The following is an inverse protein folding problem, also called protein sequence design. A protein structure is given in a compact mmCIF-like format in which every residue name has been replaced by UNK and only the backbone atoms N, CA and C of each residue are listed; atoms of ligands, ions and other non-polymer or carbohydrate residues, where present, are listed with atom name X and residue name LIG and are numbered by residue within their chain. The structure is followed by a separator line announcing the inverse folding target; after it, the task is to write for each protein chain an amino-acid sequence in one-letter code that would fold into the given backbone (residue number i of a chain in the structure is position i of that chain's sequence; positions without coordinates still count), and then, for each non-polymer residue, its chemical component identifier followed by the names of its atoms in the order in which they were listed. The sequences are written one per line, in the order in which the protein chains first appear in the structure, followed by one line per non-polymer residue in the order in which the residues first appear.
data_IF_700400184567
#
_entry.id   IF_700400184567
#
_cell.length_a   1.000
_cell.length_b   1.000
_cell.length_c   1.000
_cell.angle_alpha   90.00
_cell.angle_beta   90.00
_cell.angle_gamma   90.00
#
_symmetry.space_group_name_H-M   'P 1'
#
loop_
_entity.id
_entity.type
_entity.pdbx_description
1 polymer ?
#
# COMPACT_ATOMS: atom_id res chain seq x y z
N UNK A 1 22.45 -25.65 -75.68
CA UNK A 1 23.52 -23.85 -75.77
C UNK A 1 23.01 -23.73 -74.31
N UNK A 2 24.07 -23.57 -73.82
CA UNK A 2 24.49 -22.84 -72.56
C UNK A 2 24.14 -21.26 -72.96
N UNK A 3 23.81 -20.91 -71.59
CA UNK A 3 24.34 -20.04 -70.76
C UNK A 3 23.33 -19.70 -69.24
N UNK A 4 24.50 -20.16 -68.17
CA UNK A 4 24.29 -19.45 -67.15
C UNK A 4 24.47 -17.91 -66.36
N UNK A 5 23.99 -17.71 -65.68
CA UNK A 5 24.62 -16.76 -64.90
C UNK A 5 23.69 -15.94 -64.35
N UNK A 6 23.81 -17.25 -62.95
CA UNK A 6 24.54 -16.12 -60.82
C UNK A 6 23.65 -14.99 -60.63
N UNK A 7 23.14 -15.29 -59.88
CA UNK A 7 22.86 -14.81 -58.28
C UNK A 7 23.83 -13.02 -58.01
N UNK A 8 22.83 -12.47 -57.44
CA UNK A 8 22.78 -11.73 -55.90
C UNK A 8 21.80 -10.70 -55.31
N UNK A 9 21.91 -10.49 -53.95
CA UNK A 9 20.24 -10.36 -53.44
C UNK A 9 20.76 -8.15 -53.46
N UNK A 10 19.06 -8.31 -53.16
CA UNK A 10 19.10 -6.95 -53.28
C UNK A 10 17.92 -6.87 -52.09
N UNK A 11 17.93 -6.44 -50.54
CA UNK A 11 17.17 -6.06 -49.39
C UNK A 11 15.82 -5.52 -49.89
N UNK A 12 14.79 -6.50 -49.66
CA UNK A 12 13.80 -5.78 -49.46
C UNK A 12 13.26 -5.68 -48.32
N UNK A 13 13.49 -4.42 -47.77
CA UNK A 13 13.00 -3.72 -46.80
C UNK A 13 11.37 -3.58 -46.46
N UNK A 14 10.68 -4.31 -46.33
CA UNK A 14 9.23 -4.28 -46.18
C UNK A 14 9.43 -3.59 -45.09
N UNK A 15 8.54 -2.15 -44.60
CA UNK A 15 8.12 -1.51 -43.86
C UNK A 15 6.81 -1.66 -43.80
N UNK A 16 6.36 -2.91 -42.84
CA UNK A 16 5.46 -2.55 -41.85
C UNK A 16 4.76 -1.65 -40.50
N UNK A 17 4.81 -0.63 -40.99
CA UNK A 17 3.76 0.56 -39.97
C UNK A 17 2.95 0.55 -39.81
N UNK A 18 2.03 -0.46 -39.48
CA UNK A 18 0.68 -0.10 -38.53
C UNK A 18 0.53 -1.04 -37.46
N UNK A 19 1.14 -1.16 -36.84
CA UNK A 19 0.86 -1.40 -35.23
C UNK A 19 -0.47 -0.89 -34.81
N UNK A 20 -1.29 -1.64 -34.51
CA UNK A 20 -2.71 -0.79 -33.74
C UNK A 20 -2.26 -0.55 -32.43
N UNK A 21 -1.46 0.68 -31.60
CA UNK A 21 -1.33 0.99 -30.11
C UNK A 21 -2.22 0.06 -29.96
N UNK A 22 -2.21 -0.66 -28.64
CA UNK A 22 -3.30 -1.09 -27.56
C UNK A 22 -3.34 0.42 -27.27
N UNK A 23 -4.55 0.95 -27.05
CA UNK A 23 -4.91 2.13 -26.15
C UNK A 23 -4.79 1.57 -24.37
N UNK A 24 -3.96 2.51 -24.08
CA UNK A 24 -3.82 1.64 -22.53
C UNK A 24 -4.88 2.40 -22.05
N UNK A 25 -5.92 1.44 -21.99
CA UNK A 25 -7.28 1.72 -20.58
C UNK A 25 -6.38 1.65 -19.41
N UNK A 26 -6.24 2.64 -18.53
CA UNK A 26 -5.93 2.91 -17.37
C UNK A 26 -6.77 1.90 -16.55
N UNK A 27 -6.99 0.72 -16.49
CA UNK A 27 -7.69 -0.11 -15.33
C UNK A 27 -6.88 0.34 -14.11
N UNK A 28 -7.00 1.82 -13.22
CA UNK A 28 -7.65 1.76 -12.02
C UNK A 28 -8.13 0.25 -11.30
N UNK A 29 -7.34 -0.67 -10.73
CA UNK A 29 -8.01 -1.37 -9.78
C UNK A 29 -8.09 -0.22 -8.50
N UNK A 30 -9.43 0.05 -8.40
CA UNK A 30 -10.13 0.82 -7.35
C UNK A 30 -9.61 -0.37 -5.88
N UNK A 31 -8.13 -0.15 -5.33
CA UNK A 31 -7.77 -0.78 -4.25
C UNK A 31 -8.85 -0.44 -2.73
N UNK A 32 -10.11 0.04 -3.02
CA UNK A 32 -11.19 0.37 -1.78
C UNK A 32 -12.28 -0.03 -1.90
N UNK A 33 -12.13 -0.47 -0.75
CA UNK A 33 -13.23 -1.84 -0.73
C UNK A 33 -14.97 -1.33 -1.61
N UNK A 34 -15.63 -2.20 -1.97
CA UNK A 34 -16.49 -2.03 -3.13
C UNK A 34 -17.66 -2.09 -2.47
N UNK A 35 -18.94 -1.23 -2.56
CA UNK A 35 -19.88 -1.79 -2.81
C UNK A 35 -20.61 -2.28 -3.81
N UNK A 36 -21.02 -3.37 -3.49
CA UNK A 36 -22.03 -4.26 -4.55
C UNK A 36 -23.57 -4.20 -4.56
N UNK A 37 -24.30 -3.95 -5.56
CA UNK A 37 -25.49 -3.79 -6.23
C UNK A 37 -26.18 -4.85 -6.79
N UNK A 38 -27.39 -5.72 -6.57
CA UNK A 38 -27.58 -6.69 -7.18
C UNK A 38 -28.77 -5.90 -8.39
N UNK A 39 -28.38 -6.86 -9.52
CA UNK A 39 -28.73 -6.27 -10.91
C UNK A 39 -30.06 -6.28 -11.19
N UNK A 40 -30.92 -7.34 -10.57
CA UNK A 40 -32.39 -6.93 -10.67
C UNK A 40 -32.86 -5.64 -10.00
N UNK A 41 -32.68 -5.74 -8.96
CA UNK A 41 -33.36 -4.41 -7.97
C UNK A 41 -32.38 -3.47 -7.36
N UNK A 42 -30.88 -3.55 -7.90
CA UNK A 42 -30.40 -2.16 -7.35
C UNK A 42 -30.34 -2.29 -5.55
N UNK A 43 -30.72 -3.30 -5.46
CA UNK A 43 -30.46 -3.79 -3.59
C UNK A 43 -28.87 -4.05 -3.27
N UNK A 44 -28.37 -2.98 -2.03
CA UNK A 44 -26.88 -3.30 -1.89
C UNK A 44 -26.67 -4.27 -1.23
N UNK A 45 -25.54 -4.80 -1.30
CA UNK A 45 -24.87 -6.42 -1.17
C UNK A 45 -24.50 -6.01 0.60
N UNK A 46 -24.59 -6.97 1.44
CA UNK A 46 -25.06 -7.02 2.76
C UNK A 46 -23.82 -8.33 3.03
N UNK A 47 -23.09 -8.74 2.19
CA UNK A 47 -21.79 -9.66 1.98
C UNK A 47 -20.96 -10.01 0.46
N UNK A 48 -19.94 -10.34 0.71
CA UNK A 48 -19.08 -10.64 -0.62
C UNK A 48 -20.07 -10.54 -1.88
N UNK A 49 -19.57 -10.29 -3.07
CA UNK A 49 -20.13 -10.41 -4.18
C UNK A 49 -19.19 -11.80 -5.00
N UNK A 50 -19.93 -12.67 -4.92
CA UNK A 50 -18.87 -14.30 -4.91
C UNK A 50 -19.26 -15.15 -5.71
N UNK A 51 -18.64 -16.47 -6.04
CA UNK A 51 -18.57 -17.23 -6.29
C UNK A 51 -19.30 -18.35 -5.49
N UNK A 52 -20.24 -18.88 -5.12
CA UNK A 52 -20.45 -19.82 -4.27
C UNK A 52 -20.96 -21.13 -4.99
N UNK A 53 -20.34 -21.63 -5.29
CA UNK A 53 -20.19 -22.43 -6.13
C UNK A 53 -21.07 -23.21 -7.62
N UNK A 54 -20.88 -20.95 -8.26
CA UNK A 54 -21.48 -21.23 -9.52
C UNK A 54 -20.68 -21.23 -10.63
N UNK A 55 -20.74 -21.07 -11.65
CA UNK A 55 -19.38 -19.69 -12.51
C UNK A 55 -20.04 -17.82 -12.44
N UNK A 56 -20.80 -17.47 -11.61
CA UNK A 56 -21.83 -16.27 -11.64
C UNK A 56 -21.52 -16.05 -10.32
N UNK A 57 -21.28 -14.76 -10.43
CA UNK A 57 -21.24 -13.65 -8.57
C UNK A 57 -22.55 -13.45 -7.93
N UNK A 58 -23.00 -13.48 -7.01
CA UNK A 58 -24.34 -13.02 -6.36
C UNK A 58 -23.98 -12.66 -5.08
N UNK A 59 -24.81 -12.19 -4.53
CA UNK A 59 -25.10 -11.33 -2.82
C UNK A 59 -26.34 -11.88 -2.36
N UNK A 60 -26.46 -10.98 -0.52
CA UNK A 60 -27.54 -11.38 -0.29
C UNK A 60 -27.72 -10.18 -0.23
N UNK A 61 -28.94 -9.68 0.25
CA UNK A 61 -29.71 -8.18 0.08
C UNK A 61 -30.65 -8.56 1.46
N UNK A 62 -31.24 -6.72 2.06
CA UNK A 62 -32.20 -7.34 2.62
C UNK A 62 -34.10 -7.75 1.61
N UNK A 63 -33.57 -8.14 0.46
CA UNK A 63 -34.61 -8.78 -0.49
C UNK A 63 -34.25 -10.05 -0.83
N UNK A 64 -33.28 -10.43 -0.40
CA UNK A 64 -33.03 -11.81 -0.56
C UNK A 64 -31.87 -12.08 -1.56
N UNK A 65 -31.73 -13.18 -2.58
CA UNK A 65 -30.45 -13.48 -2.99
C UNK A 65 -30.38 -12.64 -4.00
N UNK A 66 -29.44 -12.14 -4.85
CA UNK A 66 -29.11 -11.41 -5.86
C UNK A 66 -27.71 -11.56 -7.28
N UNK A 67 -28.31 -11.45 -8.59
CA UNK A 67 -26.76 -11.42 -9.20
C UNK A 67 -25.71 -9.98 -9.24
N UNK A 68 -25.05 -9.93 -9.20
CA UNK A 68 -23.83 -8.61 -8.81
C UNK A 68 -23.11 -9.12 -9.38
N UNK A 69 -22.03 -7.57 -9.93
CA UNK A 69 -20.91 -7.64 -10.72
C UNK A 69 -19.65 -7.50 -9.36
N UNK A 70 -18.35 -8.12 -9.46
CA UNK A 70 -17.15 -8.30 -8.50
C UNK A 70 -16.61 -6.97 -8.61
N UNK A 71 -16.78 -6.64 -9.91
CA UNK A 71 -15.90 -5.38 -10.09
C UNK A 71 -16.86 -4.20 -11.31
N UNK A 72 -16.32 -3.21 -11.31
CA UNK A 72 -17.10 -2.08 -12.04
C UNK A 72 -16.91 -2.33 -13.59
N UNK A 73 -17.88 -2.67 -14.07
CA UNK A 73 -18.24 -2.86 -15.62
C UNK A 73 -17.79 -4.48 -16.41
N UNK A 74 -18.10 -4.72 -15.56
CA UNK A 74 -17.92 -6.37 -15.71
C UNK A 74 -19.23 -7.36 -15.48
N UNK A 75 -20.04 -8.57 -15.75
CA UNK A 75 -21.04 -9.19 -15.85
C UNK A 75 -20.69 -10.14 -14.55
N UNK A 76 -22.25 -10.49 -13.99
CA UNK A 76 -21.92 -11.28 -13.45
C UNK A 76 -21.11 -12.68 -13.29
N UNK A 77 -20.43 -13.14 -14.26
CA UNK A 77 -19.70 -14.07 -14.54
C UNK A 77 -18.00 -13.59 -14.53
N UNK A 78 -18.18 -11.87 -14.41
CA UNK A 78 -16.74 -11.71 -14.34
C UNK A 78 -16.38 -11.22 -16.04
N UNK A 79 -16.67 -10.89 -17.23
CA UNK A 79 -16.38 -10.79 -18.17
C UNK A 79 -16.67 -9.23 -18.29
N UNK A 80 -15.70 -8.72 -19.30
CA UNK A 80 -15.60 -7.12 -19.66
C UNK A 80 -17.10 -6.56 -20.22
N UNK A 81 -17.58 -5.70 -20.06
CA UNK A 81 -18.67 -5.05 -20.56
C UNK A 81 -17.81 -4.10 -21.25
N UNK A 82 -18.09 -4.13 -22.64
CA UNK A 82 -18.04 -3.14 -23.71
C UNK A 82 -18.06 -1.73 -23.09
N UNK A 83 -16.94 -1.03 -23.68
CA UNK A 83 -17.22 1.02 -22.67
C UNK A 83 -18.39 1.10 -23.69
N UNK A 84 -18.91 0.84 -24.74
CA UNK A 84 -20.30 1.85 -25.11
C UNK A 84 -21.30 1.41 -24.62
N UNK A 85 -21.41 0.11 -24.13
CA UNK A 85 -21.95 0.03 -23.55
C UNK A 85 -22.26 -0.89 -22.29
N UNK A 86 -21.49 -0.05 -21.48
CA UNK A 86 -21.14 0.04 -19.74
C UNK A 86 -22.68 -1.16 -18.54
N UNK A 87 -21.99 -1.16 -17.51
CA UNK A 87 -23.36 -1.87 -17.02
C UNK A 87 -24.44 -0.50 -16.57
N UNK A 88 -25.54 -0.78 -17.20
CA UNK A 88 -26.33 0.04 -17.19
C UNK A 88 -27.95 -0.49 -17.02
N UNK A 89 -29.38 0.22 -17.13
CA UNK A 89 -30.79 0.09 -17.31
C UNK A 89 -30.96 0.75 -19.04
N UNK A 90 -30.25 -0.45 -19.96
CA UNK A 90 -30.70 -0.04 -21.32
C UNK A 90 -32.76 -0.63 -21.90
N UNK A 91 -33.57 0.39 -20.54
CA UNK A 91 -34.69 0.40 -20.04
C UNK A 91 -35.86 -1.34 -20.15
N UNK A 92 -34.57 -2.22 -19.85
CA UNK A 92 -35.10 -3.51 -19.20
C UNK A 92 -35.09 -4.02 -17.49
N UNK A 93 -35.30 -5.07 -16.80
CA UNK A 93 -35.99 -5.24 -15.59
C UNK A 93 -34.80 -5.17 -14.81
N UNK A 94 -33.70 -5.50 -15.24
CA UNK A 94 -32.36 -5.00 -14.76
C UNK A 94 -31.07 -5.05 -15.44
N UNK A 95 -30.00 -4.92 -14.42
CA UNK A 95 -28.88 -4.39 -15.34
C UNK A 95 -27.96 -4.99 -16.18
N UNK A 96 -27.33 -4.78 -17.29
CA UNK A 96 -27.05 -5.55 -17.95
C UNK A 96 -25.81 -4.31 -19.15
N UNK A 97 -24.61 -5.34 -19.86
CA UNK A 97 -24.31 -4.83 -20.48
C UNK A 97 -23.55 -5.75 -21.70
N UNK A 98 -23.26 -4.88 -23.17
CA UNK A 98 -22.66 -5.65 -24.07
C UNK A 98 -21.46 -6.07 -23.96
N UNK A 99 -21.65 -7.51 -24.16
CA UNK A 99 -19.74 -7.94 -23.97
C UNK A 99 -18.70 -7.52 -24.85
N UNK A 100 -17.17 -7.59 -24.81
CA UNK A 100 -16.46 -7.58 -25.58
C UNK A 100 -16.39 -8.23 -26.28
N UNK A 101 -16.90 -9.78 -26.00
CA UNK A 101 -16.75 -10.91 -27.01
C UNK A 101 -18.21 -11.03 -27.79
N UNK A 102 -18.83 -9.65 -27.21
CA UNK A 102 -20.48 -9.94 -28.21
C UNK A 102 -21.19 -10.73 -27.48
N UNK A 103 -22.88 -10.84 -27.45
CA UNK A 103 -23.70 -11.20 -26.66
C UNK A 103 -23.74 -9.76 -25.67
N UNK A 104 -24.86 -10.68 -24.34
CA UNK A 104 -25.24 -9.46 -23.46
C UNK A 104 -25.13 -10.33 -22.31
N UNK A 105 -24.40 -9.45 -21.01
CA UNK A 105 -24.29 -10.25 -19.96
C UNK A 105 -25.08 -9.44 -18.58
N UNK A 106 -25.32 -10.08 -17.71
CA UNK A 106 -26.61 -9.44 -16.76
C UNK A 106 -25.29 -8.76 -15.26
N UNK A 107 -25.29 -7.65 -15.42
CA UNK A 107 -24.43 -6.91 -14.35
C UNK A 107 -24.81 -6.24 -13.04
N UNK A 108 -24.33 -6.07 -12.34
CA UNK A 108 -24.77 -5.59 -11.01
C UNK A 108 -23.67 -3.53 -11.06
N UNK A 109 -24.31 -2.80 -10.28
CA UNK A 109 -23.93 -1.51 -9.88
C UNK A 109 -22.74 -1.74 -8.55
N UNK A 110 -21.57 -1.19 -9.17
CA UNK A 110 -19.98 -1.46 -7.85
C UNK A 110 -19.81 -0.22 -7.91
N UNK A 111 -19.54 0.46 -6.55
CA UNK A 111 -19.05 1.85 -6.58
C UNK A 111 -18.31 1.56 -5.61
N UNK A 112 -17.29 2.43 -4.99
CA UNK A 112 -16.39 2.57 -4.06
C UNK A 112 -16.78 3.00 -2.94
N UNK A 113 -16.71 2.12 -1.63
CA UNK A 113 -16.64 2.62 -0.16
C UNK A 113 -15.47 3.00 0.10
N UNK A 114 -15.91 4.38 0.46
CA UNK A 114 -15.16 6.01 0.91
C UNK A 114 -15.34 5.85 2.60
N UNK A 115 -16.26 5.03 2.98
CA UNK A 115 -16.87 5.62 4.28
C UNK A 115 -16.92 4.14 5.02
N UNK A 116 -16.11 3.46 5.79
CA UNK A 116 -15.82 2.32 6.43
C UNK A 116 -16.53 2.64 7.95
N UNK A 117 -17.39 1.93 8.29
CA UNK A 117 -18.14 1.82 9.77
C UNK A 117 -17.61 0.57 10.59
N UNK A 118 -17.34 1.07 12.04
CA UNK A 118 -17.18 -0.26 12.97
C UNK A 118 -17.82 -0.14 13.69
N UNK A 119 -18.74 -1.57 13.99
CA UNK A 119 -19.69 -1.55 15.01
C UNK A 119 -18.85 -1.32 16.27
N UNK A 120 -19.93 -1.46 17.51
CA UNK A 120 -19.64 -1.42 18.97
C UNK A 120 -18.69 -2.34 19.42
N UNK A 121 -18.33 -3.53 18.72
CA UNK A 121 -17.14 -4.17 18.54
C UNK A 121 -16.43 -4.32 18.03
N UNK A 122 -15.86 -3.12 17.33
CA UNK A 122 -14.63 -2.91 16.11
C UNK A 122 -14.64 -4.06 15.27
N UNK A 123 -15.86 -4.52 14.45
CA UNK A 123 -16.26 -5.10 13.53
C UNK A 123 -16.48 -4.45 12.32
N UNK A 124 -15.84 -4.72 11.46
CA UNK A 124 -15.86 -4.05 10.30
C UNK A 124 -17.55 -4.12 9.80
N UNK A 125 -18.51 -2.63 9.29
CA UNK A 125 -19.48 -2.81 8.50
C UNK A 125 -19.29 -3.64 7.20
N UNK A 126 -19.97 -4.62 6.68
CA UNK A 126 -20.03 -5.03 5.32
C UNK A 126 -20.64 -4.43 4.13
N UNK A 127 -21.67 -3.48 4.85
CA UNK A 127 -22.93 -2.92 4.35
C UNK A 127 -22.52 -1.23 5.03
N UNK A 128 -23.69 -0.12 4.66
CA UNK A 128 -24.07 0.79 5.54
C UNK A 128 -24.75 0.75 6.63
N UNK A 129 -24.14 1.59 7.60
CA UNK A 129 -24.42 1.85 8.63
C UNK A 129 -26.32 2.16 9.07
N UNK A 130 -27.21 1.39 9.22
CA UNK A 130 -28.84 1.79 8.47
C UNK A 130 -29.25 1.72 9.88
N UNK A 131 -30.08 2.92 10.43
CA UNK A 131 -31.09 2.73 10.93
C UNK A 131 -32.59 1.80 11.00
N UNK A 132 -32.62 1.48 12.49
CA UNK A 132 -33.52 0.51 12.56
C UNK A 132 -34.68 1.22 13.28
N UNK A 133 -35.69 0.89 12.71
CA UNK A 133 -37.03 2.30 13.13
C UNK A 133 -37.63 2.03 14.69
N UNK A 134 -38.06 0.33 14.51
CA UNK A 134 -38.43 -0.19 15.46
C UNK A 134 -38.05 -0.32 17.04
N UNK A 135 -36.68 -0.30 16.31
CA UNK A 135 -35.74 -0.88 17.65
C UNK A 135 -34.66 0.93 18.25
N UNK A 136 -35.26 1.67 17.45
CA UNK A 136 -34.60 2.94 17.79
C UNK A 136 -32.92 3.07 18.14
N UNK A 137 -32.10 2.51 16.98
CA UNK A 137 -30.70 2.36 17.17
C UNK A 137 -30.23 1.79 15.49
N UNK A 138 -28.86 2.12 15.27
CA UNK A 138 -28.09 1.98 14.13
C UNK A 138 -27.55 0.31 14.07
N UNK A 139 -27.46 -0.35 12.80
CA UNK A 139 -26.95 -1.45 12.69
C UNK A 139 -25.98 -1.50 11.36
N UNK A 140 -25.36 -2.71 11.03
CA UNK A 140 -24.96 -3.25 10.23
C UNK A 140 -24.93 -4.50 9.92
N UNK A 141 -24.31 -5.42 8.55
CA UNK A 141 -23.80 -6.62 8.58
C UNK A 141 -22.04 -6.51 8.91
N UNK A 142 -21.78 -7.77 9.50
CA UNK A 142 -20.52 -8.16 9.59
C UNK A 142 -20.12 -9.71 9.39
N UNK A 143 -18.85 -10.16 8.99
CA UNK A 143 -18.62 -11.30 8.42
C UNK A 143 -19.46 -12.26 9.26
N UNK A 144 -19.58 -11.83 10.73
CA UNK A 144 -20.21 -12.89 11.77
C UNK A 144 -21.56 -12.79 12.30
N UNK A 145 -22.14 -11.79 11.38
CA UNK A 145 -23.61 -11.69 11.21
C UNK A 145 -24.21 -10.20 11.27
N UNK A 146 -24.30 -9.60 12.07
CA UNK A 146 -25.09 -8.71 12.10
C UNK A 146 -24.41 -7.71 13.81
N UNK A 147 -24.60 -6.50 13.86
CA UNK A 147 -23.91 -5.65 14.97
C UNK A 147 -24.57 -3.97 14.89
N UNK A 148 -24.50 -3.94 16.12
CA UNK A 148 -24.61 -2.58 16.05
C UNK A 148 -23.30 -1.21 15.65
N UNK A 149 -23.56 -0.32 14.71
CA UNK A 149 -22.91 0.89 14.79
C UNK A 149 -23.32 2.31 14.45
N UNK A 150 -22.59 2.79 14.71
CA UNK A 150 -22.78 4.58 14.49
C UNK A 150 -23.14 4.98 13.02
N UNK A 151 -23.98 5.96 12.60
CA UNK A 151 -24.09 6.83 11.49
C UNK A 151 -22.72 7.85 10.96
N UNK A 152 -23.18 8.69 12.59
CA UNK A 152 -21.96 9.80 12.93
C UNK A 152 -21.06 9.50 13.58
N UNK A 153 -19.75 10.05 12.93
CA UNK A 153 -18.79 10.44 14.20
C UNK A 153 -19.34 10.69 15.51
N UNK A 154 -18.38 10.29 16.84
CA UNK A 154 -18.96 10.63 18.15
C UNK A 154 -20.29 10.72 18.43
N UNK A 155 -20.77 9.99 17.97
CA UNK A 155 -22.52 9.27 18.33
C UNK A 155 -22.76 8.24 18.85
N UNK A 156 -23.60 8.02 19.62
CA UNK A 156 -23.41 6.41 20.23
C UNK A 156 -24.11 5.47 18.92
N UNK A 157 -24.56 4.65 19.19
CA UNK A 157 -25.36 3.55 18.29
C UNK A 157 -27.07 3.87 17.84
N UNK A 158 -27.51 5.08 18.62
CA UNK A 158 -29.00 5.57 19.31
C UNK A 158 -28.98 7.10 18.92
N UNK A 159 -27.46 7.36 17.90
CA UNK A 159 -27.43 8.62 17.63
C UNK A 159 -27.32 9.75 18.68
N UNK A 160 -27.04 9.45 19.90
CA UNK A 160 -26.85 10.27 20.77
C UNK A 160 -25.31 10.97 21.29
N UNK A 161 -25.49 11.95 20.94
CA UNK A 161 -23.77 12.88 21.12
C UNK A 161 -23.23 12.48 22.27
N UNK A 162 -21.61 12.03 22.16
CA UNK A 162 -20.80 12.17 22.48
C UNK A 162 -20.26 13.22 23.16
N UNK A 163 -19.79 13.03 24.59
CA UNK A 163 -19.36 14.83 25.16
C UNK A 163 -17.78 14.70 24.25
N UNK A 164 -17.89 16.31 23.96
CA UNK A 164 -16.79 16.97 23.36
C UNK A 164 -15.24 16.59 23.65
N UNK A 165 -14.42 16.39 25.32
CA UNK A 165 -13.99 15.86 25.90
C UNK A 165 -13.68 14.12 25.74
N UNK A 166 -14.41 13.35 25.30
CA UNK A 166 -14.90 11.77 25.65
C UNK A 166 -15.49 11.11 24.39
N UNK A 167 -14.99 11.53 23.19
CA UNK A 167 -15.11 11.16 21.98
C UNK A 167 -15.50 9.70 21.79
N UNK A 168 -16.14 9.70 19.99
CA UNK A 168 -16.52 7.66 20.53
C UNK A 168 -14.77 6.98 20.31
N UNK A 169 -14.68 6.30 21.16
CA UNK A 169 -13.17 5.06 21.45
C UNK A 169 -13.27 3.96 22.15
N UNK A 170 -12.59 3.03 21.66
CA UNK A 170 -12.16 2.16 22.29
C UNK A 170 -11.35 2.08 23.72
N UNK A 171 -11.06 3.27 24.06
CA UNK A 171 -10.24 2.95 25.32
C UNK A 171 -9.56 1.60 25.87
N UNK A 172 -9.05 1.35 25.42
CA UNK A 172 -8.35 0.17 25.73
C UNK A 172 -9.21 -1.16 25.40
N UNK A 173 -10.35 -1.46 25.55
CA UNK A 173 -11.37 -2.36 25.77
C UNK A 173 -11.55 -3.14 24.10
N UNK A 174 -11.97 -4.32 24.16
CA UNK A 174 -12.35 -4.79 22.53
C UNK A 174 -14.35 -4.01 22.61
N UNK A 175 -14.38 -3.45 22.67
CA UNK A 175 -15.91 -2.49 22.37
C UNK A 175 -15.47 -1.57 22.59
N UNK A 176 -16.49 0.00 21.75
CA UNK A 176 -16.16 1.25 21.35
C UNK A 176 -17.44 1.83 22.09
N UNK A 177 -17.21 2.62 23.15
CA UNK A 177 -18.02 3.32 24.18
C UNK A 177 -17.51 5.18 24.01
N UNK A 178 -18.89 5.84 24.64
CA UNK A 178 -18.47 7.44 25.04
C UNK A 178 -19.38 7.93 25.96
N UNK A 179 -19.25 9.09 27.06
CA UNK A 179 -20.07 9.66 27.55
C UNK A 179 -20.99 10.17 27.28
N UNK A 180 -21.96 10.31 27.46
CA UNK A 180 -23.16 11.26 26.89
C UNK A 180 -23.37 12.46 27.30
N UNK A 181 -23.47 12.32 29.00
CA UNK A 181 -24.04 13.87 29.42
C UNK A 181 -23.01 13.82 30.78
N UNK A 182 -23.13 15.11 31.09
CA UNK A 182 -22.06 15.72 32.35
C UNK A 182 -22.35 14.63 33.46
N UNK A 183 -23.16 13.71 34.08
CA UNK A 183 -23.79 13.07 35.21
C UNK A 183 -23.08 11.55 34.94
N UNK A 184 -21.97 11.47 34.57
CA UNK A 184 -21.17 10.26 33.81
C UNK A 184 -21.95 9.50 33.80
N UNK A 185 -23.56 9.82 32.76
CA UNK A 185 -23.64 8.77 31.76
C UNK A 185 -23.13 8.51 30.67
N UNK A 186 -23.10 7.20 30.16
CA UNK A 186 -22.27 6.87 28.85
C UNK A 186 -23.26 5.51 28.35
N UNK A 187 -22.77 5.35 26.74
CA UNK A 187 -23.38 4.61 25.70
C UNK A 187 -22.59 4.00 25.13
N UNK A 188 -22.58 3.02 23.98
CA UNK A 188 -21.74 2.53 23.19
C UNK A 188 -21.80 2.85 21.88
N UNK A 189 -20.92 3.22 20.90
CA UNK A 189 -20.44 3.69 19.51
C UNK A 189 -19.56 2.75 18.59
N UNK A 190 -20.25 3.20 17.32
CA UNK A 190 -19.49 3.07 16.43
C UNK A 190 -17.89 3.63 15.86
N UNK A 191 -17.19 3.13 15.56
CA UNK A 191 -15.99 3.89 14.70
C UNK A 191 -16.23 4.45 13.36
N UNK A 192 -15.88 5.45 13.32
CA UNK A 192 -16.08 5.56 11.65
C UNK A 192 -14.69 5.86 10.74
N UNK A 193 -14.44 5.52 9.91
CA UNK A 193 -13.13 6.01 8.89
C UNK A 193 -13.24 6.08 7.57
N UNK A 194 -12.93 7.46 7.05
CA UNK A 194 -12.55 7.54 6.00
C UNK A 194 -11.74 7.02 5.26
N UNK A 195 -11.44 6.70 4.35
CA UNK A 195 -10.17 5.99 3.74
C UNK A 195 -10.33 6.71 1.91
N UNK A 196 -8.88 7.71 2.55
CA UNK A 196 -8.88 8.23 1.16
C UNK A 196 -8.44 6.90 0.46
N UNK A 197 -9.14 6.76 -1.38
CA UNK A 197 -9.13 5.34 -2.10
C UNK A 197 -7.67 6.66 -2.87
N UNK A 198 -6.62 5.21 -2.65
CA UNK A 198 -5.39 6.08 -3.76
C UNK A 198 -5.36 5.37 -5.21
N UNK A 199 -6.07 5.79 -6.16
CA UNK A 199 -5.87 5.12 -7.46
C UNK A 199 -4.13 4.92 -7.39
N UNK A 200 -3.11 3.93 -7.57
CA UNK A 200 -2.29 3.31 -7.96
C UNK A 200 -2.41 3.22 -9.64
N UNK A 201 -1.90 4.39 -10.70
CA UNK A 201 -1.95 3.61 -11.80
C UNK A 201 -1.18 1.96 -11.64
N UNK A 202 -1.76 1.00 -12.38
CA UNK A 202 -1.12 -0.14 -12.48
C UNK A 202 -0.20 -0.16 -13.91
N UNK A 203 0.73 0.35 -13.72
CA UNK A 203 1.90 0.16 -14.82
C UNK A 203 2.12 -1.34 -14.68
N UNK A 204 2.44 -2.36 -15.26
CA UNK A 204 3.04 -3.66 -14.96
C UNK A 204 4.04 -3.58 -14.67
N UNK A 205 4.44 -3.20 -13.45
CA UNK A 205 6.00 -3.49 -12.44
C UNK A 205 5.61 -4.83 -11.37
N UNK A 206 5.97 -5.82 -11.61
CA UNK A 206 5.58 -7.18 -10.73
C UNK A 206 5.58 -6.57 -9.50
N UNK A 207 4.72 -6.35 -8.74
CA UNK A 207 4.10 -5.71 -7.30
C UNK A 207 4.88 -6.44 -6.70
N UNK A 208 5.77 -5.95 -5.74
CA UNK A 208 6.42 -6.51 -4.69
C UNK A 208 5.75 -6.66 -3.52
N UNK A 209 5.66 -7.41 -2.93
CA UNK A 209 4.56 -7.71 -2.01
C UNK A 209 4.43 -6.69 -1.11
N UNK A 210 3.53 -6.13 -0.24
CA UNK A 210 3.30 -5.13 0.39
C UNK A 210 4.14 -5.26 1.72
N UNK A 211 4.95 -3.89 1.90
CA UNK A 211 6.28 -3.62 3.15
C UNK A 211 5.43 -3.39 4.42
N UNK A 212 5.75 -4.92 5.40
CA UNK A 212 5.18 -5.05 6.36
C UNK A 212 6.36 -4.51 7.43
N UNK A 213 6.72 -3.36 7.82
CA UNK A 213 7.49 -2.96 9.15
C UNK A 213 7.43 -3.73 10.39
N UNK A 214 8.73 -4.31 10.47
CA UNK A 214 8.51 -5.44 11.37
C UNK A 214 9.55 -4.99 12.45
N UNK A 215 10.51 -3.98 12.52
CA UNK A 215 10.89 -3.18 13.25
C UNK A 215 11.27 -1.48 13.14
N UNK A 216 11.85 -0.84 14.01
CA UNK A 216 12.20 0.38 13.95
C UNK A 216 13.18 0.77 15.04
N UNK A 217 14.44 1.38 15.09
CA UNK A 217 15.06 1.54 16.02
C UNK A 217 15.91 3.23 15.50
N UNK A 218 16.05 3.37 17.05
CA UNK A 218 16.66 5.06 16.92
C UNK A 218 17.89 4.98 17.04
N UNK A 219 18.97 5.45 16.40
CA UNK A 219 19.80 5.54 16.30
C UNK A 219 20.54 7.30 16.70
N UNK A 220 20.84 7.18 17.53
CA UNK A 220 21.29 8.70 18.76
C UNK A 220 22.17 10.10 17.68
N UNK A 221 22.30 9.49 16.44
CA UNK A 221 23.29 10.02 15.16
C UNK A 221 22.88 10.10 14.10
N UNK A 222 22.33 9.15 13.40
CA UNK A 222 21.60 8.91 12.05
C UNK A 222 20.05 8.57 11.91
N UNK A 223 19.32 8.60 13.04
CA UNK A 223 17.75 8.94 12.76
C UNK A 223 17.30 7.48 13.05
N UNK A 224 16.11 7.34 12.05
CA UNK A 224 15.31 6.35 12.67
C UNK A 224 15.47 5.23 11.22
N UNK A 225 16.25 3.87 11.75
CA UNK A 225 16.38 2.76 11.26
C UNK A 225 15.13 1.90 11.05
N UNK A 226 14.22 2.07 10.05
CA UNK A 226 13.08 0.91 9.86
C UNK A 226 13.41 -0.55 8.64
N UNK A 227 13.23 -1.49 9.69
CA UNK A 227 13.23 -2.91 8.57
C UNK A 227 11.89 -3.31 7.90
N UNK A 228 12.15 -3.70 7.16
CA UNK A 228 10.27 -3.81 6.21
C UNK A 228 10.78 -5.32 5.44
N UNK A 229 9.51 -6.38 5.70
CA UNK A 229 9.49 -7.12 4.75
C UNK A 229 8.61 -7.29 3.74
N UNK A 230 9.54 -6.96 2.42
CA UNK A 230 8.49 -7.22 1.24
C UNK A 230 8.23 -8.49 0.97
N UNK A 231 7.85 -9.73 2.02
CA UNK A 231 7.10 -11.21 1.42
C UNK A 231 7.87 -11.32 0.17
N UNK A 232 7.28 -12.57 0.02
CA UNK A 232 8.35 -13.52 -1.05
C UNK A 232 8.80 -15.06 -0.87
N UNK A 233 8.33 -15.55 -0.17
CA UNK A 233 8.53 -17.12 0.12
C UNK A 233 8.41 -18.27 -1.11
N UNK A 234 7.95 -17.87 -2.44
CA UNK A 234 8.37 -18.68 -3.20
C UNK A 234 9.86 -18.14 -4.04
N UNK A 235 9.72 -16.84 -4.05
CA UNK A 235 11.66 -16.64 -4.67
C UNK A 235 12.95 -16.76 -3.97
N UNK A 236 12.50 -16.77 -2.57
CA UNK A 236 13.85 -17.05 -1.56
C UNK A 236 13.49 -18.69 -1.00
N UNK A 237 14.29 -19.19 -1.35
CA UNK A 237 14.44 -20.95 -1.06
C UNK A 237 14.65 -20.83 0.41
N UNK A 238 14.32 -22.42 1.11
CA UNK A 238 14.93 -22.81 2.29
C UNK A 238 15.95 -22.95 2.43
N UNK A 239 16.61 -22.31 3.69
CA UNK A 239 18.42 -22.39 3.97
C UNK A 239 18.51 -23.58 4.21
N UNK A 240 17.69 -24.65 4.56
CA UNK A 240 18.10 -26.08 5.01
C UNK A 240 19.00 -26.41 4.32
N UNK A 241 20.58 -26.81 5.07
CA UNK A 241 21.72 -27.31 4.87
C UNK A 241 22.45 -26.53 3.79
N UNK A 242 22.21 -25.04 4.41
CA UNK A 242 23.06 -24.04 3.68
C UNK A 242 23.25 -23.15 4.73
N UNK A 243 21.92 -23.16 5.81
CA UNK A 243 22.69 -21.74 7.07
C UNK A 243 24.30 -22.07 7.82
N UNK A 244 24.35 -22.60 7.85
CA UNK A 244 26.29 -22.44 8.30
C UNK A 244 26.74 -21.82 7.80
N UNK A 245 27.06 -21.83 6.84
CA UNK A 245 27.89 -21.64 5.34
C UNK A 245 27.47 -20.47 4.55
N UNK A 246 26.19 -19.93 4.83
CA UNK A 246 25.34 -18.79 4.91
C UNK A 246 25.72 -18.12 6.09
N UNK A 247 25.58 -18.12 7.17
CA UNK A 247 26.15 -17.18 8.60
C UNK A 247 27.84 -17.31 8.58
N UNK A 248 28.60 -18.51 7.90
CA UNK A 248 29.51 -17.87 8.00
C UNK A 248 30.14 -17.07 6.62
N UNK A 249 29.60 -16.49 5.50
CA UNK A 249 29.45 -16.06 4.67
C UNK A 249 28.92 -14.09 4.99
N UNK A 250 28.08 -14.18 5.72
CA UNK A 250 27.62 -13.25 6.80
C UNK A 250 28.62 -12.71 7.35
N UNK A 251 29.13 -13.84 7.90
CA UNK A 251 29.93 -12.81 9.13
C UNK A 251 31.58 -12.37 8.20
N UNK A 252 31.90 -12.76 7.14
CA UNK A 252 33.32 -12.54 6.72
C UNK A 252 32.50 -11.09 5.48
N UNK A 253 31.56 -10.76 5.59
CA UNK A 253 31.11 -9.52 4.60
C UNK A 253 31.68 -8.48 4.96
N UNK A 254 32.86 -7.69 4.14
CA UNK A 254 33.68 -6.35 4.16
C UNK A 254 33.66 -5.96 2.97
N UNK A 255 32.90 -5.77 1.65
CA UNK A 255 33.60 -5.53 0.18
C UNK A 255 32.98 -4.26 0.39
N UNK A 256 33.97 -3.61 -0.65
CA UNK A 256 32.90 -2.16 -0.94
C UNK A 256 32.23 -1.99 -2.26
N UNK A 257 31.58 -1.65 -2.07
CA UNK A 257 30.10 -1.70 -2.90
C UNK A 257 30.25 -0.06 -4.06
N UNK A 258 30.69 -1.12 -5.36
CA UNK A 258 30.24 0.04 -6.26
C UNK A 258 29.07 0.35 -7.00
N UNK A 259 28.79 1.24 -7.69
CA UNK A 259 27.59 1.23 -8.21
C UNK A 259 27.42 0.31 -9.51
N UNK A 260 28.22 -0.66 -10.00
CA UNK A 260 27.68 -1.20 -11.14
C UNK A 260 27.36 -3.15 -10.48
N UNK A 261 26.44 -3.40 -11.13
CA UNK A 261 25.98 -5.17 -10.77
C UNK A 261 27.64 -5.99 -10.72
N UNK A 262 27.68 -6.94 -9.50
CA UNK A 262 29.24 -7.47 -8.94
C UNK A 262 28.86 -9.04 -8.69
N UNK A 263 28.72 -10.07 -9.50
CA UNK A 263 28.99 -11.05 -8.70
C UNK A 263 29.57 -11.94 -7.96
N UNK A 264 29.49 -12.58 -6.97
CA UNK A 264 31.19 -13.38 -6.12
C UNK A 264 31.59 -12.04 -5.73
N UNK A 265 30.72 -10.97 -4.76
CA UNK A 265 31.64 -9.86 -3.39
C UNK A 265 32.51 -11.07 -2.97
N UNK A 266 31.38 -12.24 -2.34
CA UNK A 266 31.98 -12.52 -1.38
C UNK A 266 31.95 -14.65 -1.83
N UNK A 267 32.68 -15.88 -1.87
CA UNK A 267 32.34 -16.76 -2.25
C UNK A 267 32.66 -17.65 -1.42
N UNK A 268 32.07 -19.00 -1.17
CA UNK A 268 32.01 -20.18 -0.55
C UNK A 268 31.97 -21.55 -1.58
N UNK A 269 32.16 -22.54 -1.07
CA UNK A 269 31.80 -23.89 -1.73
C UNK A 269 30.49 -24.10 -2.81
N UNK A 270 29.63 -23.48 -2.02
CA UNK A 270 28.16 -24.00 -1.88
C UNK A 270 27.35 -22.39 -2.24
N UNK A 271 27.70 -21.58 -1.58
CA UNK A 271 27.11 -20.37 -2.12
C UNK A 271 27.97 -18.52 -2.57
N UNK A 272 27.60 -17.77 -2.49
CA UNK A 272 27.74 -16.50 -3.07
C UNK A 272 27.20 -15.43 -2.64
N UNK A 273 27.52 -13.98 -2.37
CA UNK A 273 26.98 -12.70 -2.16
C UNK A 273 27.38 -12.13 -3.54
N UNK A 274 26.03 -11.61 -4.49
CA UNK A 274 25.91 -10.58 -5.25
C UNK A 274 25.46 -9.71 -5.37
N UNK A 275 26.05 -8.52 -5.67
CA UNK A 275 25.07 -7.35 -6.01
C UNK A 275 24.23 -7.29 -7.52
N UNK A 276 23.22 -7.39 -7.62
CA UNK A 276 22.35 -7.41 -8.69
C UNK A 276 21.90 -6.00 -9.64
N UNK A 277 22.16 -5.24 -8.88
CA UNK A 277 22.33 -3.47 -9.14
C UNK A 277 21.95 -2.59 -8.39
N UNK A 278 21.73 -1.24 -9.18
CA UNK A 278 21.47 -0.29 -8.00
C UNK A 278 20.56 0.22 -8.09
N UNK A 279 19.30 1.04 -7.85
CA UNK A 279 18.88 1.77 -8.00
C UNK A 279 18.57 2.93 -7.00
N UNK A 280 18.56 4.48 -7.77
CA UNK A 280 19.09 5.26 -7.02
C UNK A 280 19.90 5.21 -6.11
N UNK A 281 19.94 5.40 -4.80
CA UNK A 281 21.02 5.21 -3.70
C UNK A 281 20.58 3.40 -3.04
N UNK A 282 19.96 2.73 -3.46
CA UNK A 282 20.04 1.52 -2.99
C UNK A 282 20.67 0.21 -3.62
N UNK A 283 21.61 -0.33 -3.07
CA UNK A 283 22.13 -1.41 -3.64
C UNK A 283 21.29 -2.91 -3.32
N UNK A 284 21.07 -3.77 -4.00
CA UNK A 284 19.96 -5.58 -4.00
C UNK A 284 20.84 -5.93 -4.27
N UNK A 285 21.02 -6.73 -2.68
CA UNK A 285 22.39 -7.97 -2.71
C UNK A 285 21.18 -9.04 -2.08
N UNK A 286 22.06 -10.10 -2.62
CA UNK A 286 21.54 -11.61 -2.41
C UNK A 286 22.37 -12.98 -1.98
N UNK A 287 22.15 -13.53 -1.63
CA UNK A 287 22.97 -14.96 -1.38
C UNK A 287 22.28 -15.93 -2.21
N UNK A 288 23.28 -16.42 -3.42
CA UNK A 288 23.05 -17.09 -3.74
C UNK A 288 23.40 -18.59 -3.65
N UNK A 289 23.28 -19.76 -4.20
CA UNK A 289 23.59 -20.89 -4.18
C UNK A 289 24.61 -21.02 -5.51
N UNK A 290 26.00 -21.15 -5.37
CA UNK A 290 26.78 -22.39 -6.61
C UNK A 290 26.25 -23.28 -7.24
N UNK A 291 25.90 -22.95 -8.31
CA UNK A 291 25.60 -24.39 -9.17
C UNK A 291 24.15 -24.08 -10.13
N UNK A 292 24.36 -25.41 -10.85
CA UNK A 292 23.12 -25.28 -11.77
C UNK A 292 21.27 -25.59 -11.48
N UNK A 293 20.69 -23.96 -11.83
CA UNK A 293 19.37 -23.98 -11.22
C UNK A 293 18.97 -25.34 -10.98
N UNK A 294 17.76 -25.53 -10.15
CA UNK A 294 16.98 -26.96 -10.25
C UNK A 294 16.13 -26.10 -11.00
N UNK A 295 15.15 -27.25 -11.52
CA UNK A 295 14.07 -26.69 -12.63
C UNK A 295 13.25 -26.12 -11.91
N UNK A 296 12.37 -25.08 -11.78
CA UNK A 296 11.17 -24.28 -11.15
C UNK A 296 11.74 -24.00 -10.30
N UNK A 297 13.32 -23.70 -9.64
CA UNK A 297 13.34 -23.50 -8.10
C UNK A 297 14.35 -21.38 -8.15
N UNK A 298 14.21 -21.24 -7.24
CA UNK A 298 14.91 -20.23 -6.60
C UNK A 298 16.36 -20.40 -6.18
N UNK A 299 17.20 -19.76 -6.55
CA UNK A 299 18.87 -20.11 -6.37
C UNK A 299 19.32 -18.98 -5.04
N UNK A 300 18.26 -18.42 -4.75
CA UNK A 300 18.28 -17.80 -3.68
C UNK A 300 17.64 -17.47 -2.30
N UNK A 301 18.55 -17.85 -1.76
CA UNK A 301 18.39 -18.21 -0.06
C UNK A 301 18.37 -16.52 0.95
N UNK A 302 18.33 -15.48 0.54
CA UNK A 302 18.53 -14.31 1.60
C UNK A 302 18.67 -13.38 0.15
N UNK A 303 18.12 -12.13 0.74
CA UNK A 303 18.10 -11.07 -0.26
C UNK A 303 17.83 -9.46 0.73
N UNK A 304 18.70 -8.43 0.45
CA UNK A 304 18.44 -7.36 1.28
C UNK A 304 18.15 -6.34 0.31
N UNK A 305 17.68 -4.91 0.29
CA UNK A 305 18.03 -3.46 -0.41
C UNK A 305 18.28 -2.96 0.63
N UNK A 306 19.87 -2.12 0.62
CA UNK A 306 19.99 -1.06 1.50
C UNK A 306 20.44 -0.26 1.05
N UNK A 307 20.35 1.08 1.42
CA UNK A 307 20.68 2.47 1.42
C UNK A 307 22.12 2.58 1.26
N UNK A 308 22.33 3.69 0.76
CA UNK A 308 24.07 4.25 0.56
C UNK A 308 23.88 4.60 1.79
N UNK A 309 25.18 4.20 2.55
CA UNK A 309 25.56 4.89 3.53
C UNK A 309 25.60 3.75 4.78
N UNK A 310 24.86 2.82 4.63
CA UNK A 310 24.38 1.39 5.32
C UNK A 310 25.76 0.48 5.81
N UNK A 311 25.91 0.66 7.07
CA UNK A 311 26.86 0.07 7.80
C UNK A 311 26.99 -1.48 7.18
N UNK A 312 28.49 -2.32 7.08
CA UNK A 312 28.40 -3.82 7.39
C UNK A 312 27.90 -4.43 8.16
N UNK A 313 27.42 -4.07 9.49
CA UNK A 313 27.00 -4.51 10.45
C UNK A 313 25.53 -4.27 10.39
N UNK A 314 24.86 -3.76 10.01
CA UNK A 314 23.53 -3.91 9.46
C UNK A 314 22.99 -4.18 8.19
N UNK A 315 24.37 -4.11 7.15
CA UNK A 315 24.08 -5.09 6.38
C UNK A 315 23.86 -6.95 6.81
N UNK A 316 24.79 -7.46 7.39
CA UNK A 316 24.92 -8.59 8.14
C UNK A 316 23.85 -8.82 9.02
N UNK A 317 23.01 -7.67 9.49
CA UNK A 317 21.91 -8.28 10.33
C UNK A 317 20.56 -8.10 9.28
N UNK A 318 20.53 -7.55 8.40
CA UNK A 318 19.44 -7.28 7.19
C UNK A 318 19.88 -8.81 6.84
N UNK A 319 20.99 -9.75 6.33
CA UNK A 319 21.31 -10.40 5.28
C UNK A 319 20.53 -11.80 6.43
N UNK A 320 21.25 -11.95 8.47
CA UNK A 320 20.51 -12.53 8.93
C UNK A 320 18.61 -12.79 9.23
N UNK A 321 18.45 -11.69 9.18
CA UNK A 321 16.47 -11.59 9.19
C UNK A 321 15.86 -12.07 8.19
N UNK A 322 16.74 -11.83 7.00
CA UNK A 322 16.38 -12.58 5.44
C UNK A 322 16.07 -13.82 5.93
N UNK A 323 17.28 -14.51 5.95
CA UNK A 323 17.49 -16.04 5.72
C UNK A 323 16.23 -16.26 6.86
N UNK A 324 16.32 -15.86 8.11
CA UNK A 324 14.99 -16.77 9.05
C UNK A 324 13.94 -16.84 9.18
N UNK A 325 13.48 -15.31 8.23
CA UNK A 325 11.53 -15.22 7.46
C UNK A 325 11.35 -15.86 5.89
N UNK A 326 12.58 -16.18 5.58
CA UNK A 326 12.51 -16.45 3.82
C UNK A 326 11.81 -15.19 3.51
N UNK A 327 12.33 -13.87 3.56
CA UNK A 327 12.04 -12.73 3.04
C UNK A 327 12.93 -11.59 2.31
N UNK A 328 12.52 -10.80 1.80
CA UNK A 328 13.14 -9.95 0.97
C UNK A 328 13.13 -8.82 2.49
N UNK A 329 14.30 -8.30 2.60
CA UNK A 329 14.67 -7.20 3.47
C UNK A 329 15.12 -5.44 3.07
N UNK A 330 13.80 -4.68 3.57
CA UNK A 330 14.16 -3.66 2.67
C UNK A 330 14.82 -2.67 4.10
N UNK A 331 15.81 -2.14 3.75
CA UNK A 331 16.42 -0.85 5.04
C UNK A 331 16.21 0.45 4.80
N UNK A 332 15.53 1.12 5.45
CA UNK A 332 15.78 2.60 5.09
C UNK A 332 16.14 3.28 6.51
N UNK A 333 16.78 4.54 5.82
CA UNK A 333 17.74 5.52 7.08
C UNK A 333 16.69 6.67 6.73
N UNK A 334 15.92 7.13 7.81
CA UNK A 334 15.09 8.34 8.12
C UNK A 334 15.77 8.62 8.87
N UNK A 335 16.41 10.49 8.49
CA UNK A 335 17.04 11.59 9.62
C UNK A 335 15.82 11.88 10.67
N UNK A 336 16.48 11.90 11.36
CA UNK A 336 15.29 12.52 12.70
C UNK A 336 15.10 13.89 12.25
N UNK A 337 13.62 13.93 11.77
CA UNK A 337 12.83 15.23 11.88
C UNK A 337 12.19 15.65 12.99
N UNK A 338 13.23 16.89 13.47
CA UNK A 338 13.09 17.76 14.98
C UNK A 338 11.21 18.34 14.30
N UNK A 339 10.60 17.73 15.12
CA UNK A 339 8.95 18.43 14.94
C UNK A 339 9.06 20.16 15.62
N UNK A 340 9.99 21.09 14.91
CA UNK A 340 9.47 22.16 15.32
C UNK A 340 8.06 22.33 14.78
N UNK A 341 7.29 22.83 16.31
CA UNK A 341 5.90 23.76 16.04
C UNK A 341 5.95 25.14 15.24
N UNK A 342 4.90 24.61 14.21
CA UNK A 342 3.99 25.68 13.46
C UNK A 342 3.24 26.57 14.33
N UNK A 343 3.51 27.78 14.66
CA UNK A 343 3.57 28.78 15.21
C UNK A 343 3.95 30.11 14.57
N UNK A 344 2.60 30.84 14.55
CA UNK A 344 2.96 32.29 13.24
C UNK A 344 3.96 33.02 13.20
N UNK A 345 4.36 34.39 12.59
CA UNK A 345 4.97 35.29 12.30
C UNK A 345 6.24 35.36 12.18
N UNK A 346 6.63 35.98 10.88
CA UNK A 346 7.83 36.22 10.10
C UNK A 346 8.89 37.14 10.86
N UNK A 347 9.63 36.97 11.05
CA UNK A 347 10.95 38.01 10.85
C UNK A 347 12.19 37.71 10.28
N UNK A 348 12.31 38.28 8.91
CA UNK A 348 13.86 37.98 8.30
C UNK A 348 15.12 38.62 9.14
N UNK A 349 15.81 38.44 9.44
CA UNK A 349 16.89 38.49 10.10
C UNK A 349 18.04 37.96 9.71
N UNK A 350 18.72 38.87 9.04
CA UNK A 350 20.37 39.16 8.23
C UNK A 350 21.39 38.68 9.34
N UNK A 351 22.33 37.34 9.47
CA UNK A 351 23.06 37.17 10.70
C UNK A 351 24.41 38.08 10.61
N UNK A 352 23.93 39.22 11.63
CA UNK A 352 25.06 40.42 12.14
C UNK A 352 26.15 39.65 12.85
N UNK A 353 27.33 40.19 12.50
CA UNK A 353 28.54 39.15 12.57
C UNK A 353 28.84 40.20 14.25
N UNK A 354 29.44 38.72 15.19
CA UNK A 354 29.55 39.33 16.76
C UNK A 354 31.00 39.12 16.36
N UNK A 355 31.34 40.81 16.47
CA UNK A 355 32.63 40.93 17.34
C UNK A 355 33.73 40.44 17.91
N UNK A 356 35.07 40.66 17.76
CA UNK A 356 35.96 40.57 18.49
C UNK A 356 36.62 42.56 18.74
N UNK A 357 36.62 43.24 19.70
CA UNK A 357 37.90 44.19 19.69
C UNK A 357 38.10 44.22 20.89
N UNK A 358 39.65 44.37 21.23
CA UNK A 358 39.51 44.76 22.49
C UNK A 358 39.97 46.50 22.68
N UNK A 359 40.01 47.55 23.50
CA UNK A 359 40.42 48.33 23.90
C UNK A 359 41.41 49.11 23.61
N UNK A 360 41.02 51.14 23.97
CA UNK A 360 41.41 51.62 24.57
C UNK A 360 41.07 52.95 24.57
N UNK A 361 40.68 54.12 25.92
CA UNK A 361 40.90 54.87 26.08
C UNK A 361 41.47 55.64 25.68
N UNK A 362 41.50 57.24 26.30
CA UNK A 362 40.22 58.38 26.48
C UNK A 362 40.41 59.40 26.50
N UNK A 363 39.14 60.52 26.51
CA UNK A 363 39.09 61.61 27.20
C UNK A 363 38.48 62.28 25.80
N UNK A 364 37.68 63.83 26.09
CA UNK A 364 37.30 64.78 26.59
C UNK A 364 35.75 65.12 26.45
N UNK A 365 35.04 65.89 26.89
CA UNK A 365 33.36 66.38 27.10
C UNK A 365 33.50 67.34 26.54
N UNK A 366 31.84 67.99 26.07
CA UNK A 366 32.06 69.49 26.47
C UNK A 366 30.21 69.48 26.02
N UNK A 367 29.62 70.35 26.72
CA UNK A 367 28.27 70.95 26.58
C UNK A 367 27.27 71.20 25.57
N UNK A 368 25.96 71.22 26.00
CA UNK A 368 24.76 72.11 25.92
C UNK A 368 24.20 72.18 24.49
N UNK A 369 23.32 72.87 24.18
CA UNK A 369 21.73 73.58 25.02
C UNK A 369 20.70 72.99 24.57
N UNK A 370 19.85 73.26 25.23
CA UNK A 370 18.54 73.72 24.68
C UNK A 370 17.98 74.40 22.69
N UNK A 371 16.71 73.63 22.57
CA UNK A 371 15.86 74.55 22.27
C UNK A 371 14.56 73.88 21.56
N UNK A 372 13.47 74.18 22.42
CA UNK A 372 11.77 74.33 21.92
C UNK A 372 11.42 72.88 21.16
#
# INVERSE_FOLDING_TARGET
MMNQRRLSPLFLTVILCLSPWPTSGDTCTDDCPLKHYTSDRDEQCYDGCEERGYDYHWCHSTKGWGHCSPRKNVDDNGNACDKDYPCDKYGGDYYSCRLEKGGWGRCGRVESKTTIYQTINLKDCTDDCQYHESGKYFWCHTEDGWDYCSSDPDHTYKDVTCRPNHKCGAYGQTYSWCYTTDNDDWDYCGLISTRECKCSPQHRSKRAPPRRQIRSRTDQNRGQITFYDEGGQNAIRQSDGYLDEALDLINRWRPALGTRAKSNLITSARLRIDLQGTFGNFYNLQIQINGQRPSGGSSTIAQIIVQDGTTDNEMREAFRDSLERRAKFVFLLQPLVTLATRGEIAVAVEPAELTEQPSSRPLTPVDASHCA
#
